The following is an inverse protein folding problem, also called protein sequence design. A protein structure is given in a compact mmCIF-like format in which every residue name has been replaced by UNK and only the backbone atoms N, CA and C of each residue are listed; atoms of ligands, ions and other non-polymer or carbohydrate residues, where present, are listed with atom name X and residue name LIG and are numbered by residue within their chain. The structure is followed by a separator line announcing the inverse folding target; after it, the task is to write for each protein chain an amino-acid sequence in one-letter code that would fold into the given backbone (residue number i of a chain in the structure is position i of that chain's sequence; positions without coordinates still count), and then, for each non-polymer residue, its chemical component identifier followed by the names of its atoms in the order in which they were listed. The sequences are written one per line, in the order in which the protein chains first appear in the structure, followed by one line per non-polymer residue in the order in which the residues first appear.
data_IF_492945227941
#
_entry.id   IF_492945227941
#
_cell.length_a   1.000
_cell.length_b   1.000
_cell.length_c   1.000
_cell.angle_alpha   90.00
_cell.angle_beta   90.00
_cell.angle_gamma   90.00
#
_symmetry.space_group_name_H-M   'P 1'
#
loop_
_entity.id
_entity.type
_entity.pdbx_description
1 polymer ?
#
# COMPACT_ATOMS: atom_id res chain seq x y z
N UNK A 1 -1.88 19.39 7.21
CA UNK A 1 -2.79 20.20 7.59
C UNK A 1 -3.77 19.72 8.70
N UNK A 2 -4.57 20.45 9.13
CA UNK A 2 -5.23 19.97 10.89
C UNK A 2 -6.42 20.38 10.47
N UNK A 3 -7.59 19.18 10.67
CA UNK A 3 -9.03 18.78 10.72
C UNK A 3 -9.03 18.21 11.79
N UNK A 4 -9.82 19.38 12.51
CA UNK A 4 -10.04 18.84 14.15
C UNK A 4 -8.94 17.72 14.92
N UNK A 5 -8.79 16.42 15.25
CA UNK A 5 -8.33 15.93 15.83
C UNK A 5 -6.42 15.29 14.97
N UNK A 6 -7.42 14.99 13.67
CA UNK A 6 -6.24 15.10 12.55
C UNK A 6 -5.45 15.62 12.51
N UNK A 7 -4.33 15.77 12.32
CA UNK A 7 -3.24 15.98 10.69
C UNK A 7 -2.92 15.29 9.83
N UNK A 8 -2.79 15.73 8.81
CA UNK A 8 -3.01 14.99 7.66
C UNK A 8 -2.07 15.59 6.74
N UNK A 9 -1.16 14.75 5.84
CA UNK A 9 -0.07 15.44 5.09
C UNK A 9 -0.52 14.34 3.92
N UNK A 10 -0.10 14.87 2.97
CA UNK A 10 -0.41 14.60 1.57
C UNK A 10 0.92 14.41 1.30
N UNK A 11 1.38 13.43 -0.29
CA UNK A 11 2.82 13.40 -0.47
C UNK A 11 2.41 12.76 -2.16
N UNK A 12 3.82 13.02 -2.91
CA UNK A 12 3.16 12.55 -3.91
C UNK A 12 3.94 10.93 -4.41
N UNK A 13 2.98 10.45 -5.30
CA UNK A 13 3.79 8.99 -5.53
C UNK A 13 3.45 8.81 -7.05
N UNK A 14 4.07 8.00 -7.46
CA UNK A 14 4.32 7.84 -8.97
C UNK A 14 3.32 6.93 -10.13
N UNK A 15 2.24 7.91 -10.29
CA UNK A 15 1.30 7.58 -11.39
C UNK A 15 1.12 8.22 -12.54
N UNK A 16 0.53 7.77 -13.74
CA UNK A 16 0.02 8.97 -14.83
C UNK A 16 -0.68 9.89 -14.29
N UNK A 17 -0.41 11.31 -14.86
CA UNK A 17 -1.26 12.08 -14.67
C UNK A 17 -1.16 12.41 -13.38
N UNK A 18 -0.07 12.49 -12.20
CA UNK A 18 -0.25 12.37 -10.93
C UNK A 18 -1.29 11.78 -9.91
N UNK A 19 -0.50 11.84 -9.20
CA UNK A 19 -1.94 11.27 -7.50
C UNK A 19 -1.01 11.66 -6.65
N UNK A 20 -1.76 11.32 -5.19
CA UNK A 20 -1.38 11.54 -3.80
C UNK A 20 -1.19 10.06 -2.74
N UNK A 21 -0.52 10.31 -2.25
CA UNK A 21 -0.67 9.11 -0.80
C UNK A 21 -1.06 10.42 0.23
N UNK A 22 -1.29 9.80 1.19
CA UNK A 22 -1.78 10.56 2.76
C UNK A 22 -1.02 9.92 3.81
N UNK A 23 -0.55 10.55 4.54
CA UNK A 23 0.05 10.07 6.09
C UNK A 23 -1.16 10.83 7.14
N UNK A 24 -1.91 9.95 7.63
CA UNK A 24 -3.31 10.66 8.85
C UNK A 24 -2.70 10.46 10.11
N UNK A 25 -2.28 11.22 10.98
CA UNK A 25 -1.93 10.73 12.36
C UNK A 25 -2.91 11.41 13.62
N UNK A 26 -3.17 10.54 14.04
CA UNK A 26 -4.11 11.01 15.95
C UNK A 26 -3.56 10.98 16.83
N UNK A 27 -3.46 11.20 17.58
CA UNK A 27 -2.53 10.79 18.87
C UNK A 27 -1.27 10.56 18.93
N UNK A 28 -1.23 9.58 18.99
CA UNK A 28 0.08 8.52 18.87
C UNK A 28 -0.48 7.31 18.32
N UNK A 29 -1.10 7.37 17.12
CA UNK A 29 -1.49 6.39 15.89
C UNK A 29 -1.36 7.13 14.71
N UNK A 30 -0.82 6.72 13.74
CA UNK A 30 -0.09 7.15 11.85
C UNK A 30 -0.75 6.02 11.30
N UNK A 31 -1.34 6.77 10.26
CA UNK A 31 -1.71 5.76 8.95
C UNK A 31 -1.24 6.18 7.69
N UNK A 32 -0.45 5.25 7.02
CA UNK A 32 -0.68 5.93 5.64
C UNK A 32 -1.46 4.92 4.21
N UNK A 33 -1.57 6.06 3.69
CA UNK A 33 -2.35 5.32 2.93
C UNK A 33 -1.48 5.49 1.40
N UNK A 34 -1.40 4.54 1.09
CA UNK A 34 -0.26 4.68 -0.54
C UNK A 34 -1.33 3.85 -1.56
N UNK A 35 -2.06 4.54 -2.14
CA UNK A 35 -3.08 4.04 -3.57
C UNK A 35 -2.31 4.62 -5.03
N UNK A 36 -2.38 3.73 -6.15
CA UNK A 36 -2.08 4.08 -7.30
C UNK A 36 -0.49 4.69 -7.27
N UNK A 37 0.26 3.60 -6.64
CA UNK A 37 1.96 3.69 -6.94
C UNK A 37 1.91 3.20 -8.05
N UNK A 38 3.17 3.36 -9.06
CA UNK A 38 3.79 2.62 -9.34
C UNK A 38 5.31 2.24 -8.46
N UNK A 39 5.67 1.16 -8.33
CA UNK A 39 6.84 1.07 -7.38
C UNK A 39 8.07 0.81 -8.95
N UNK A 40 9.15 0.90 -8.40
CA UNK A 40 10.77 0.62 -9.12
C UNK A 40 11.39 2.42 -9.41
N UNK A 41 10.80 3.33 -8.87
CA UNK A 41 11.53 4.44 -9.52
C UNK A 41 11.79 4.77 -8.09
N UNK A 42 13.70 4.85 -8.23
CA UNK A 42 13.86 4.88 -6.64
C UNK A 42 13.45 6.33 -6.20
N UNK A 43 13.29 7.27 -6.62
CA UNK A 43 13.01 8.54 -6.05
C UNK A 43 11.58 8.70 -5.37
N UNK A 44 10.63 8.00 -6.13
CA UNK A 44 8.88 8.05 -5.78
C UNK A 44 9.27 6.85 -4.74
N UNK A 45 10.11 5.63 -4.79
CA UNK A 45 9.84 4.79 -3.91
C UNK A 45 10.39 5.07 -2.34
N UNK A 46 11.32 6.01 -2.17
CA UNK A 46 11.99 6.48 -1.06
C UNK A 46 10.92 7.68 -0.87
N UNK A 47 10.27 8.22 -1.33
CA UNK A 47 9.44 9.22 -1.11
C UNK A 47 8.20 8.54 0.36
N UNK A 48 7.56 7.07 -0.61
CA UNK A 48 6.77 6.56 -0.20
C UNK A 48 7.24 5.67 1.21
N UNK A 49 8.36 5.28 1.04
CA UNK A 49 9.19 4.44 2.23
C UNK A 49 8.86 4.88 3.23
N UNK A 50 9.47 6.14 3.26
CA UNK A 50 9.77 7.42 4.66
C UNK A 50 8.67 7.67 4.62
N UNK A 51 7.34 7.53 4.06
CA UNK A 51 5.72 7.83 4.90
C UNK A 51 5.38 6.98 5.46
N UNK A 52 5.57 5.85 5.21
CA UNK A 52 5.35 4.73 6.16
C UNK A 52 6.12 4.42 7.48
N UNK A 53 7.15 4.87 7.57
CA UNK A 53 8.19 4.79 8.70
C UNK A 53 7.48 5.40 10.04
N UNK A 54 7.14 4.19 10.77
CA UNK A 54 6.22 4.31 12.04
C UNK A 54 4.92 4.24 12.39
N UNK A 55 4.35 3.70 10.57
CA UNK A 55 3.16 3.92 10.69
C UNK A 55 2.48 2.17 11.03
N UNK A 56 1.19 2.54 12.28
CA UNK A 56 0.38 1.55 12.81
C UNK A 56 -0.04 0.28 11.42
N UNK A 57 -0.47 1.50 10.41
CA UNK A 57 -1.54 0.91 9.06
C UNK A 57 -0.80 1.42 8.26
N UNK A 58 -0.88 0.52 6.92
CA UNK A 58 -0.52 1.14 5.56
C UNK A 58 -1.52 0.44 4.99
N UNK A 59 -2.14 1.01 4.48
CA UNK A 59 -2.83 0.69 3.00
C UNK A 59 -1.89 1.03 1.85
N UNK A 60 -2.10 -0.25 1.15
CA UNK A 60 -1.27 -0.10 -0.56
C UNK A 60 -1.56 -1.05 -0.92
N UNK A 61 -1.55 -0.22 -2.76
CA UNK A 61 -1.84 -1.01 -3.51
C UNK A 61 -1.17 -1.97 -4.31
N UNK A 62 -1.65 -3.36 -4.65
CA UNK A 62 -1.47 -4.55 -4.87
C UNK A 62 -2.15 -4.83 -6.42
N UNK A 63 -2.27 -4.09 -6.90
CA UNK A 63 -2.90 -4.68 -8.46
C UNK A 63 -2.60 -5.34 -8.96
N UNK A 64 -1.27 -5.17 -9.63
CA UNK A 64 -0.92 -6.44 -10.45
C UNK A 64 0.19 -7.52 -9.74
N UNK A 65 0.20 -8.63 -10.38
CA UNK A 65 1.33 -9.79 -10.24
C UNK A 65 2.77 -9.00 -10.69
N UNK A 66 3.95 -9.34 -10.18
CA UNK A 66 4.83 -9.47 -11.01
C UNK A 66 5.34 -9.71 -12.66
N UNK A 67 4.19 -10.80 -13.04
CA UNK A 67 4.42 -10.93 -13.91
C UNK A 67 3.40 -10.15 -14.92
N UNK A 68 2.50 -9.91 -14.39
CA UNK A 68 1.21 -8.75 -15.00
C UNK A 68 1.93 -7.53 -15.35
N UNK A 69 2.89 -6.88 -14.06
CA UNK A 69 3.47 -5.88 -13.98
C UNK A 69 4.21 -5.53 -15.24
N UNK A 70 5.31 -6.79 -15.94
CA UNK A 70 6.11 -6.79 -17.00
C UNK A 70 5.05 -6.00 -18.35
N UNK A 71 3.73 -6.28 -18.60
CA UNK A 71 3.09 -5.97 -19.94
C UNK A 71 2.09 -4.08 -19.03
N UNK A 72 2.48 -3.71 -18.11
CA UNK A 72 1.81 -2.71 -17.31
C UNK A 72 2.60 -1.78 -17.30
N UNK A 73 3.56 -2.06 -16.79
CA UNK A 73 4.45 -0.90 -16.96
C UNK A 73 4.11 0.86 -17.38
N UNK A 74 3.92 1.57 -16.45
CA UNK A 74 3.68 3.12 -16.93
C UNK A 74 2.29 3.02 -16.60
N UNK A 75 1.04 1.88 -15.96
CA UNK A 75 -0.14 1.96 -15.85
C UNK A 75 -0.35 2.82 -14.29
N UNK A 76 0.77 2.80 -13.42
CA UNK A 76 0.50 3.56 -11.87
C UNK A 76 0.40 2.34 -10.80
N UNK A 77 0.48 1.11 -11.30
CA UNK A 77 0.04 0.40 -9.57
C UNK A 77 1.29 -0.36 -9.43
N UNK A 78 0.89 -1.21 -8.44
CA UNK A 78 2.02 -1.78 -7.56
C UNK A 78 1.80 -3.75 -7.43
N UNK A 79 2.53 -4.06 -6.71
CA UNK A 79 2.30 -6.02 -6.53
C UNK A 79 2.56 -6.03 -5.64
N UNK A 80 2.28 -7.20 -5.15
CA UNK A 80 2.00 -7.85 -3.38
C UNK A 80 3.54 -7.92 -3.07
N UNK A 81 4.41 -8.43 -4.10
CA UNK A 81 5.96 -8.42 -3.82
C UNK A 81 6.95 -6.99 -3.49
N UNK A 82 5.97 -6.04 -3.84
CA UNK A 82 6.67 -4.42 -3.33
C UNK A 82 6.37 -4.03 -2.26
N UNK A 83 4.64 -4.84 -1.66
CA UNK A 83 4.37 -4.22 -0.58
C UNK A 83 4.66 -4.91 0.36
N UNK A 84 5.20 -6.17 0.45
CA UNK A 84 6.53 -6.93 1.31
C UNK A 84 7.60 -5.76 1.64
N UNK A 85 8.41 -5.96 0.61
CA UNK A 85 10.02 -5.27 0.46
C UNK A 85 9.83 -3.74 0.92
N UNK A 86 8.43 -3.13 0.74
CA UNK A 86 8.44 -1.82 1.20
C UNK A 86 7.99 -1.99 2.63
N UNK A 87 7.15 -3.16 3.32
CA UNK A 87 6.68 -3.29 4.73
C UNK A 87 7.75 -3.51 5.30
N UNK A 88 9.26 -4.37 5.13
CA UNK A 88 10.21 -4.44 5.90
C UNK A 88 10.85 -3.82 5.61
N UNK A 89 11.59 -2.56 5.04
CA UNK A 89 12.03 -1.16 4.98
C UNK A 89 12.08 -0.84 5.79
N UNK A 90 10.51 0.02 5.59
CA UNK A 90 10.06 0.93 6.59
C UNK A 90 9.60 0.26 7.96
N UNK A 91 9.87 -0.50 8.16
CA UNK A 91 9.23 -0.74 9.49
C UNK A 91 7.71 -0.90 10.06
N UNK A 92 6.47 -1.03 9.08
CA UNK A 92 5.60 -0.47 9.17
C UNK A 92 4.69 -1.75 10.00
N UNK A 93 3.75 -1.46 11.04
CA UNK A 93 3.52 -2.56 12.06
C UNK A 93 2.93 -3.48 11.06
N UNK A 94 1.71 -2.87 10.08
CA UNK A 94 0.93 -3.58 9.86
C UNK A 94 0.68 -3.12 8.16
N UNK A 95 0.32 -3.59 7.24
CA UNK A 95 0.12 -3.50 5.79
C UNK A 95 -1.28 -4.22 5.16
N UNK A 96 -1.76 -3.58 4.95
CA UNK A 96 -3.09 -3.74 4.66
C UNK A 96 -3.47 -3.67 3.19
N UNK A 97 -3.57 -4.78 1.93
CA UNK A 97 -3.49 -4.37 0.44
C UNK A 97 -4.70 -4.07 -0.01
N UNK A 98 -4.71 -3.55 -0.75
CA UNK A 98 -5.99 -2.67 -1.32
C UNK A 98 -5.80 -2.76 -3.19
N UNK A 99 -7.03 -2.53 -3.22
CA UNK A 99 -6.50 -1.84 -5.40
C UNK A 99 -6.47 -2.94 -6.05
N UNK A 100 -6.85 -4.47 -5.46
CA UNK A 100 -6.45 -5.55 -6.39
C UNK A 100 -6.97 -5.52 -8.06
N UNK A 101 -6.70 -6.08 -8.62
CA UNK A 101 -7.10 -6.15 -10.59
C UNK A 101 -8.82 -6.50 -10.44
N UNK A 102 -9.53 -5.95 -10.96
CA UNK A 102 -10.86 -6.09 -10.82
C UNK A 102 -11.47 -7.73 -11.32
N UNK A 103 -10.39 -7.89 -12.55
CA UNK A 103 -11.17 -9.35 -12.51
C UNK A 103 -10.71 -10.73 -12.07
N UNK A 104 -9.68 -10.33 -11.10
CA UNK A 104 -9.26 -11.42 -9.71
C UNK A 104 -11.12 -12.02 -9.04
N UNK A 105 -10.79 -13.05 -8.83
CA UNK A 105 -12.11 -13.34 -8.22
C UNK A 105 -11.41 -13.93 -6.66
N UNK A 106 -12.95 -14.39 -6.28
CA UNK A 106 -11.97 -14.77 -4.70
C UNK A 106 -11.10 -15.90 -4.48
N UNK A 107 -11.03 -16.50 -5.35
CA UNK A 107 -9.59 -17.53 -5.34
C UNK A 107 -8.44 -17.45 -5.37
N UNK A 108 -8.57 -16.59 -6.34
CA UNK A 108 -7.40 -15.68 -7.05
C UNK A 108 -6.61 -14.94 -6.04
N UNK A 109 -7.79 -13.89 -5.28
CA UNK A 109 -7.30 -13.38 -4.18
C UNK A 109 -6.97 -14.49 -2.50
N UNK A 110 -7.55 -15.51 -2.63
CA UNK A 110 -7.60 -16.33 -0.95
C UNK A 110 -5.55 -17.02 -1.66
N UNK A 111 -5.73 -17.12 -2.42
CA UNK A 111 -4.09 -18.14 -3.14
C UNK A 111 -3.32 -16.68 -2.65
N UNK A 112 -3.20 -15.64 -3.33
CA UNK A 112 -2.36 -14.37 -3.51
C UNK A 112 -2.29 -14.11 -1.95
N UNK A 113 -3.29 -13.78 -1.02
CA UNK A 113 -2.95 -13.84 0.35
C UNK A 113 -1.80 -14.83 1.59
N UNK A 114 -2.78 -15.86 1.18
CA UNK A 114 -1.81 -17.41 1.78
C UNK A 114 -0.48 -17.47 1.87
N UNK A 115 -0.42 -16.63 0.07
CA UNK A 115 1.65 -16.16 -0.22
C UNK A 115 1.69 -15.49 0.97
N UNK A 116 1.44 -14.36 0.66
CA UNK A 116 2.22 -13.00 1.09
C UNK A 116 1.89 -13.06 2.48
N UNK A 117 1.09 -13.54 3.06
CA UNK A 117 1.06 -13.84 4.64
C UNK A 117 1.96 -14.87 5.16
N UNK A 118 2.36 -15.90 4.49
CA UNK A 118 3.37 -17.00 4.37
C UNK A 118 4.55 -16.25 5.01
N UNK A 119 4.61 -15.45 3.98
CA UNK A 119 5.86 -14.82 3.86
C UNK A 119 6.25 -13.22 5.20
N UNK A 120 5.17 -12.80 5.25
CA UNK A 120 5.54 -11.40 6.14
C UNK A 120 3.56 -11.91 7.15
N UNK A 121 3.13 -12.09 8.30
CA UNK A 121 1.84 -12.15 8.42
C UNK A 121 1.40 -10.89 9.08
N UNK A 122 2.70 -9.88 8.51
CA UNK A 122 1.64 -8.58 8.96
C UNK A 122 0.81 -7.78 8.03
N UNK A 123 1.37 -8.81 6.64
CA UNK A 123 1.02 -8.07 5.27
C UNK A 123 -0.33 -9.05 5.04
N UNK A 124 -1.14 -8.62 4.55
CA UNK A 124 -2.95 -9.11 4.12
C UNK A 124 -3.82 -8.37 3.14
N UNK A 125 -4.84 -9.06 2.42
CA UNK A 125 -5.63 -8.17 1.54
C UNK A 125 -6.30 -7.37 2.90
N UNK A 126 -7.40 -6.51 2.17
CA UNK A 126 -8.59 -5.98 2.33
C UNK A 126 -9.52 -6.69 2.42
N UNK A 127 -10.70 -6.41 3.22
CA UNK A 127 -12.12 -7.41 2.49
C UNK A 127 -12.77 -5.98 2.33
N UNK A 128 -14.01 -6.39 1.69
CA UNK A 128 -15.19 -5.35 1.25
C UNK A 128 -16.01 -5.52 2.93
N UNK A 129 -16.23 -4.13 3.33
CA UNK A 129 -17.29 -3.70 4.64
C UNK A 129 -16.12 -4.04 5.85
N UNK A 130 -14.91 -4.13 6.05
CA UNK A 130 -13.71 -4.44 6.67
C UNK A 130 -13.89 -3.19 7.07
N UNK A 131 -13.52 -3.76 9.17
CA UNK A 131 -13.60 -2.45 10.25
C UNK A 131 -12.20 -2.69 10.76
N UNK A 132 -11.10 -1.64 11.09
CA UNK A 132 -9.89 -1.84 11.11
C UNK A 132 -9.46 -1.13 12.53
N UNK A 133 -9.61 -1.79 13.58
CA UNK A 133 -9.27 -1.00 14.84
C UNK A 133 -7.59 -0.86 15.10
N UNK A 134 -7.43 0.30 15.13
CA UNK A 134 -5.70 0.72 15.82
C UNK A 134 -5.53 0.76 17.48
#
# INVERSE_FOLDING_TARGET
MTLGPFAVESFPVRHPGGACGFVVEVGARRITFVTDHEHGDASADSIVCDRMVGADLVLYDATFTEAELAARKGWGHSTAEAALAFRQQSGAERMVLIHHEPSRVDADLAALEADITARDPRVRLARGGEKLAL
#
